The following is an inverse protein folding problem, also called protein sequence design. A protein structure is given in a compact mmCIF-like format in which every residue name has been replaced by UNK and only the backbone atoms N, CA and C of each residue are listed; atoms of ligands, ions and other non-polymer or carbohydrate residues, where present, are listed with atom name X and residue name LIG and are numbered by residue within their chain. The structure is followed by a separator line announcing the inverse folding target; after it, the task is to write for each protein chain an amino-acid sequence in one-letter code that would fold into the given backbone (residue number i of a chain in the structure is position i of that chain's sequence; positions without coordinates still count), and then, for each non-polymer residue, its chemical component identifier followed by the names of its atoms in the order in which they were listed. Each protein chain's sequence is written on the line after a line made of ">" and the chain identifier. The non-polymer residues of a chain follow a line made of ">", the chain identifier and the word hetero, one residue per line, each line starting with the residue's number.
data_IF_248934426411
#
_entry.id   IF_248934426411
#
_cell.length_a   1.000
_cell.length_b   1.000
_cell.length_c   1.000
_cell.angle_alpha   90.00
_cell.angle_beta   90.00
_cell.angle_gamma   90.00
#
_symmetry.space_group_name_H-M   'P 1'
#
loop_
_entity.id
_entity.type
_entity.pdbx_description
1 polymer ?
#
# COMPACT_ATOMS: atom_id res chain seq x y z
N UNK A 1 9.75 -20.69 -2.11
CA UNK A 1 11.16 -19.94 -2.52
C UNK A 1 10.04 -18.58 -1.54
N UNK A 2 10.60 -17.86 -0.70
CA UNK A 2 10.32 -16.65 -0.15
C UNK A 2 10.27 -15.89 -1.40
N UNK A 3 9.41 -14.81 -1.79
CA UNK A 3 9.12 -13.32 -2.72
C UNK A 3 9.75 -11.80 -2.08
N UNK A 4 10.16 -11.05 -2.54
CA UNK A 4 11.53 -11.03 -3.27
C UNK A 4 12.30 -12.01 -2.62
N UNK A 5 13.97 -12.06 -3.06
CA UNK A 5 14.51 -12.24 -2.39
C UNK A 5 15.96 -11.43 -1.82
N UNK A 6 17.15 -11.86 -1.05
CA UNK A 6 17.30 -10.75 0.07
C UNK A 6 17.69 -9.49 -1.07
N UNK A 7 17.95 -9.50 -2.03
CA UNK A 7 18.34 -8.69 -2.89
C UNK A 7 17.47 -8.14 -3.56
N UNK A 8 16.30 -8.04 -3.07
CA UNK A 8 14.87 -7.25 -3.74
C UNK A 8 14.80 -7.82 -5.18
N UNK A 9 14.96 -9.40 -5.59
CA UNK A 9 14.68 -9.51 -6.93
C UNK A 9 13.26 -10.44 -6.65
N UNK A 10 12.78 -10.29 -8.00
CA UNK A 10 11.64 -11.45 -8.27
C UNK A 10 12.14 -12.22 -9.70
N UNK A 11 13.37 -12.93 -9.42
CA UNK A 11 14.04 -13.66 -10.46
C UNK A 11 14.79 -12.79 -10.91
N UNK A 12 14.48 -12.33 -12.45
CA UNK A 12 15.18 -11.54 -13.35
C UNK A 12 15.02 -10.16 -13.01
N UNK A 13 13.88 -9.66 -12.18
CA UNK A 13 13.25 -8.47 -11.99
C UNK A 13 13.75 -7.83 -10.56
N UNK A 14 13.46 -6.86 -10.28
CA UNK A 14 13.69 -5.65 -8.77
C UNK A 14 15.30 -5.63 -8.63
N UNK A 15 15.45 -5.76 -7.44
CA UNK A 15 16.52 -5.08 -7.15
C UNK A 15 16.85 -3.62 -6.04
N UNK A 16 17.90 -3.07 -6.55
CA UNK A 16 18.05 -1.89 -5.56
C UNK A 16 19.50 -1.10 -6.77
N UNK A 17 18.78 -0.45 -7.86
CA UNK A 17 19.93 0.33 -9.09
C UNK A 17 19.35 1.66 -8.74
N UNK A 18 20.37 1.69 -7.78
CA UNK A 18 19.93 3.54 -7.89
C UNK A 18 21.80 3.93 -7.23
N UNK A 19 21.85 5.09 -6.92
CA UNK A 19 23.09 5.95 -6.69
C UNK A 19 23.44 5.68 -5.01
N UNK A 20 24.77 5.19 -4.53
CA UNK A 20 25.37 5.01 -3.74
C UNK A 20 24.76 5.73 -2.09
N UNK A 21 24.85 7.05 -2.73
CA UNK A 21 24.25 7.90 -1.51
C UNK A 21 22.94 7.89 -1.29
N UNK A 22 22.15 7.20 -1.98
CA UNK A 22 20.66 6.78 -1.44
C UNK A 22 20.77 5.31 -0.80
N UNK A 23 21.71 4.30 -0.60
CA UNK A 23 21.74 2.83 -0.24
C UNK A 23 21.43 3.03 1.31
N UNK A 24 22.39 3.82 2.23
CA UNK A 24 22.26 3.95 3.64
C UNK A 24 20.29 3.93 3.94
N UNK A 25 19.38 5.48 3.07
CA UNK A 25 18.32 5.39 2.98
C UNK A 25 17.24 4.65 3.21
N UNK A 26 17.52 3.52 2.07
CA UNK A 26 17.10 2.01 1.39
C UNK A 26 17.29 1.12 2.16
N UNK A 27 18.53 0.95 2.84
CA UNK A 27 18.62 -0.26 4.05
C UNK A 27 17.67 0.26 5.57
N UNK A 28 17.84 1.47 5.51
CA UNK A 28 17.10 2.26 6.85
C UNK A 28 15.74 1.87 7.30
N UNK A 29 15.12 2.26 5.27
CA UNK A 29 13.40 1.85 5.17
C UNK A 29 13.18 0.59 5.50
N UNK A 30 13.87 -0.38 4.88
CA UNK A 30 13.92 -2.37 4.79
C UNK A 30 13.98 -2.57 6.20
N UNK A 31 14.79 -1.98 7.46
CA UNK A 31 14.94 -2.15 8.44
C UNK A 31 13.68 -2.02 9.37
N UNK A 32 13.04 -0.72 9.31
CA UNK A 32 12.26 -0.15 10.05
C UNK A 32 10.82 -0.74 9.25
N UNK A 33 10.76 -1.08 7.94
CA UNK A 33 9.59 -2.05 7.89
C UNK A 33 9.41 -3.21 8.44
N UNK A 34 10.66 -4.34 8.11
CA UNK A 34 11.04 -5.36 8.61
C UNK A 34 10.37 -5.27 10.13
N UNK A 35 10.57 -4.26 11.42
CA UNK A 35 10.31 -4.41 12.46
C UNK A 35 9.02 -3.83 12.77
N UNK A 36 7.93 -3.22 11.77
CA UNK A 36 7.21 -2.95 12.08
C UNK A 36 5.66 -4.04 11.18
N UNK A 37 6.39 -4.29 10.82
CA UNK A 37 5.57 -5.84 9.86
C UNK A 37 5.29 -6.64 11.10
N UNK A 38 6.15 -7.43 12.06
CA UNK A 38 6.07 -8.18 12.69
C UNK A 38 5.51 -7.53 14.31
N UNK A 39 5.55 -6.40 14.41
CA UNK A 39 5.18 -5.36 15.75
C UNK A 39 3.37 -5.31 15.43
N UNK A 40 2.67 -6.25 16.69
CA UNK A 40 1.04 -5.85 16.69
C UNK A 40 0.54 -4.85 16.84
N UNK A 41 1.75 -4.00 18.21
CA UNK A 41 0.84 -2.72 17.92
C UNK A 41 0.57 -2.02 16.80
N UNK A 42 1.71 -1.73 15.85
CA UNK A 42 1.66 -1.46 14.47
C UNK A 42 0.51 -1.89 13.84
N UNK A 43 0.55 -3.15 13.35
CA UNK A 43 -0.68 -3.81 13.03
C UNK A 43 -2.31 -3.30 13.70
N UNK A 44 -2.03 -3.25 14.51
CA UNK A 44 -3.52 -3.05 15.47
C UNK A 44 -4.16 -1.49 14.98
N UNK A 45 -2.87 -0.37 14.98
CA UNK A 45 -2.82 0.52 14.89
C UNK A 45 -3.80 1.19 13.25
N UNK A 46 -2.78 0.79 12.32
CA UNK A 46 -3.51 0.02 11.06
C UNK A 46 -4.02 0.25 10.72
N UNK A 47 -4.73 -1.06 11.14
CA UNK A 47 -5.62 -1.72 10.90
C UNK A 47 -7.72 -1.00 11.93
N UNK A 48 -6.80 -0.10 12.79
CA UNK A 48 -7.72 0.84 12.96
C UNK A 48 -7.83 1.70 12.05
N UNK A 49 -6.59 2.40 11.62
CA UNK A 49 -6.90 3.42 10.85
C UNK A 49 -7.72 3.31 9.33
N UNK A 50 -7.53 1.79 8.77
CA UNK A 50 -7.80 1.25 7.58
C UNK A 50 -9.03 1.20 8.19
N UNK A 51 -9.86 1.09 9.28
CA UNK A 51 -11.62 0.90 9.38
C UNK A 51 -12.11 2.08 9.95
N UNK A 52 -11.26 2.52 10.34
CA UNK A 52 -11.95 4.41 11.06
C UNK A 52 -11.80 5.19 10.20
N UNK A 53 -10.67 5.58 9.14
CA UNK A 53 -10.79 6.79 8.32
C UNK A 53 -10.45 5.97 7.12
N UNK A 54 -10.13 4.95 6.31
CA UNK A 54 -10.09 4.36 5.38
C UNK A 54 -11.64 4.22 4.48
N UNK A 55 -12.32 3.65 5.27
CA UNK A 55 -13.19 2.94 5.24
C UNK A 55 -13.00 1.41 4.77
N UNK A 56 -12.13 0.94 4.94
CA UNK A 56 -12.41 -0.67 5.15
C UNK A 56 -13.11 -1.49 5.89
N UNK A 57 -13.48 -2.52 5.53
CA UNK A 57 -13.47 -3.26 4.24
C UNK A 57 -14.30 -2.96 3.16
N UNK A 58 -14.05 -2.73 1.90
CA UNK A 58 -14.56 -2.02 0.82
C UNK A 58 -15.43 -3.66 0.73
N UNK A 59 -16.86 -3.49 0.12
CA UNK A 59 -17.58 -4.76 -0.66
C UNK A 59 -17.18 -5.61 -1.87
N UNK A 60 -17.11 -6.03 -2.19
CA UNK A 60 -17.49 -6.97 -3.07
C UNK A 60 -18.78 -7.07 -3.69
N UNK A 61 -18.80 -6.38 -4.69
CA UNK A 61 -20.71 -6.43 -5.71
C UNK A 61 -21.09 -6.81 -6.51
N UNK A 62 -21.80 -7.90 -6.45
CA UNK A 62 -21.81 -8.70 -7.74
C UNK A 62 -22.79 -7.30 -8.87
N UNK A 63 -22.19 -7.14 -10.37
CA UNK A 63 -22.68 -6.26 -10.92
C UNK A 63 -23.43 -7.30 -12.43
N UNK A 64 -24.55 -7.40 -11.56
CA UNK A 64 -26.22 -8.36 -12.59
C UNK A 64 -26.00 -7.41 -14.06
N UNK A 65 -26.06 -6.52 -14.34
CA UNK A 65 -26.36 -5.97 -15.92
C UNK A 65 -24.89 -6.36 -16.55
N UNK A 66 -24.10 -6.45 -16.13
CA UNK A 66 -22.62 -6.49 -16.77
C UNK A 66 -22.06 -7.93 -17.26
N UNK A 67 -22.86 -8.76 -16.00
CA UNK A 67 -22.98 -9.76 -16.09
C UNK A 67 -23.99 -10.64 -17.39
N UNK A 68 -24.85 -10.03 -17.57
CA UNK A 68 -25.97 -9.96 -18.38
C UNK A 68 -25.29 -9.21 -19.75
N UNK A 69 -24.94 -8.30 -20.01
CA UNK A 69 -24.32 -8.22 -21.19
C UNK A 69 -23.30 -8.79 -21.67
N UNK A 70 -22.49 -9.24 -20.73
CA UNK A 70 -21.64 -10.34 -21.30
C UNK A 70 -21.71 -11.93 -21.49
N UNK A 71 -22.41 -12.30 -20.83
CA UNK A 71 -23.07 -13.59 -20.39
C UNK A 71 -22.43 -14.79 -20.38
N UNK A 72 -20.93 -14.83 -20.12
CA UNK A 72 -20.17 -15.94 -20.03
C UNK A 72 -19.69 -15.98 -18.60
N UNK A 73 -19.57 -15.03 -17.36
CA UNK A 73 -19.30 -15.17 -15.93
C UNK A 73 -20.01 -14.22 -15.45
N UNK A 74 -20.09 -14.87 -13.57
CA UNK A 74 -20.12 -13.51 -12.96
C UNK A 74 -19.28 -12.84 -12.85
N UNK A 75 -19.31 -11.13 -12.55
CA UNK A 75 -18.91 -10.33 -12.54
C UNK A 75 -18.86 -9.68 -11.45
N UNK A 76 -18.06 -9.32 -10.56
CA UNK A 76 -17.96 -8.89 -9.08
C UNK A 76 -17.07 -7.82 -9.11
N UNK A 77 -17.28 -6.66 -8.38
CA UNK A 77 -16.39 -5.48 -8.51
C UNK A 77 -15.62 -5.06 -7.20
N UNK A 78 -14.77 -5.15 -6.71
CA UNK A 78 -13.86 -5.01 -5.69
C UNK A 78 -13.97 -3.72 -5.23
N UNK A 79 -14.58 -2.76 -4.51
CA UNK A 79 -15.28 -1.58 -4.34
C UNK A 79 -13.80 -0.35 -3.73
N UNK A 80 -12.64 -0.94 -4.29
CA UNK A 80 -11.75 0.64 -3.61
C UNK A 80 -11.81 2.23 -4.34
N UNK A 81 -13.01 2.06 -4.92
CA UNK A 81 -13.57 3.69 -5.39
C UNK A 81 -14.39 4.02 -4.24
N UNK A 82 -14.88 3.13 -3.03
CA UNK A 82 -15.50 3.86 -1.65
C UNK A 82 -14.06 4.45 -0.44
N UNK A 83 -13.33 4.23 -1.23
CA UNK A 83 -12.43 4.20 -0.06
C UNK A 83 -12.22 5.65 -0.01
N UNK A 84 -11.99 6.90 1.36
CA UNK A 84 -11.95 7.98 1.95
C UNK A 84 -11.20 9.12 0.74
N UNK A 85 -10.32 8.31 0.05
CA UNK A 85 -9.58 9.43 -0.99
C UNK A 85 -10.42 9.03 -2.40
N UNK A 86 -11.29 8.19 -2.78
CA UNK A 86 -11.92 7.65 -4.03
C UNK A 86 -10.82 6.69 -4.63
N UNK A 87 -10.00 6.67 -4.01
CA UNK A 87 -8.84 5.29 -4.59
C UNK A 87 -8.16 4.13 -3.16
N UNK A 88 -7.60 3.61 -3.75
CA UNK A 88 -6.89 2.47 -3.09
C UNK A 88 -5.50 3.07 -2.77
N UNK A 89 -5.12 4.28 -3.41
CA UNK A 89 -3.36 4.36 -2.44
C UNK A 89 -3.88 4.71 -1.23
N UNK A 90 -4.80 5.30 -0.51
CA UNK A 90 -4.42 5.04 0.98
C UNK A 90 -4.09 4.35 1.34
N UNK A 91 -4.71 3.07 1.29
CA UNK A 91 -3.99 1.47 2.04
C UNK A 91 -2.69 2.26 2.19
N UNK A 92 -1.70 2.29 0.85
CA UNK A 92 -0.34 2.47 1.26
C UNK A 92 -0.05 3.48 1.69
N UNK A 93 0.02 4.84 1.61
CA UNK A 93 -0.26 5.90 2.40
C UNK A 93 0.03 5.91 3.75
N UNK A 94 -1.56 5.31 3.90
CA UNK A 94 -1.29 5.14 5.41
C UNK A 94 -0.29 4.39 5.90
N UNK A 95 -0.33 2.92 5.60
CA UNK A 95 0.94 2.80 6.22
C UNK A 95 2.19 3.23 6.13
N UNK A 96 2.66 3.87 4.89
CA UNK A 96 4.35 4.63 4.96
C UNK A 96 3.96 5.81 5.83
N UNK A 97 2.93 6.60 5.74
CA UNK A 97 3.08 7.51 6.94
C UNK A 97 3.19 6.97 8.55
N UNK A 98 2.09 5.80 8.69
CA UNK A 98 2.52 5.53 9.99
C UNK A 98 4.20 4.68 10.79
N UNK A 99 4.49 4.39 9.74
CA UNK A 99 5.90 4.18 9.31
C UNK A 99 7.20 5.14 10.22
N UNK A 100 7.16 6.17 9.25
CA UNK A 100 7.35 7.76 9.79
C UNK A 100 6.94 8.32 10.93
N UNK A 101 5.67 8.33 11.15
CA UNK A 101 5.51 8.51 12.69
C UNK A 101 6.28 7.84 13.55
N UNK A 102 6.15 6.38 13.60
CA UNK A 102 7.03 5.92 14.41
C UNK A 102 8.14 6.28 14.15
N UNK A 103 8.95 6.44 13.62
CA UNK A 103 10.56 6.78 13.31
C UNK A 103 10.98 7.92 13.85
N UNK A 104 9.99 8.69 13.90
CA UNK A 104 10.19 10.07 14.51
C UNK A 104 10.43 11.15 13.67
N UNK A 105 9.81 10.76 12.24
CA UNK A 105 10.30 11.47 10.98
C UNK A 105 8.83 12.76 11.11
N UNK A 106 9.19 13.97 11.26
CA UNK A 106 8.60 15.24 11.49
C UNK A 106 8.46 15.86 9.91
N UNK A 107 8.64 15.50 9.01
CA UNK A 107 8.50 15.91 7.57
C UNK A 107 8.53 14.85 6.25
N UNK A 108 7.63 14.51 5.57
CA UNK A 108 6.79 13.68 4.92
C UNK A 108 7.20 14.52 3.20
N UNK A 109 7.41 14.38 2.15
CA UNK A 109 7.86 14.50 1.16
C UNK A 109 7.48 13.08 0.10
N UNK A 110 6.57 13.58 -1.17
CA UNK A 110 6.56 12.75 -2.44
C UNK A 110 6.48 14.10 -3.72
N UNK A 111 6.83 13.06 -4.59
CA UNK A 111 6.29 13.44 -6.20
C UNK A 111 4.97 13.25 -6.50
N UNK A 112 4.05 14.04 -7.24
CA UNK A 112 2.64 13.37 -8.49
C UNK A 112 3.24 14.17 -9.42
N UNK A 113 2.35 13.11 -10.17
CA UNK A 113 1.89 14.14 -12.23
C UNK A 113 0.48 14.79 -12.36
N UNK A 114 -0.51 13.71 -12.27
CA UNK A 114 -1.43 14.02 -12.12
C UNK A 114 -2.65 14.74 -10.70
N UNK A 115 -1.40 14.62 -9.60
CA UNK A 115 -2.29 15.03 -8.48
C UNK A 115 -2.36 13.88 -7.76
N UNK A 116 -3.39 12.35 -8.00
CA UNK A 116 -3.83 12.23 -6.96
C UNK A 116 -3.06 11.50 -5.73
N UNK A 117 -1.46 11.14 -5.78
CA UNK A 117 -0.97 11.25 -4.90
C UNK A 117 -0.41 11.65 -4.09
N UNK A 118 -0.43 12.99 -4.45
CA UNK A 118 -0.28 14.12 -3.56
C UNK A 118 -1.29 14.74 -3.35
N UNK A 119 -2.83 14.44 -2.98
CA UNK A 119 -3.93 14.59 -2.61
C UNK A 119 -3.97 13.39 -1.35
#
# INVERSE_FOLDING_TARGET
>A
MARPDQAGKYGLFGGRFVPETLMAALYQLEQIYRDAREDPDFLRELAHLQKTYNGRPTPLTFAGRLTEHYGQAKIYLKREDLCHTGAHKLNNTLGQILLARKTGKKRIIAETGAGQHGV
#
